data_IF_495978800693
#
_entry.id   IF_495978800693
#
_cell.length_a   1.000
_cell.length_b   1.000
_cell.length_c   1.000
_cell.angle_alpha   90.00
_cell.angle_beta   90.00
_cell.angle_gamma   90.00
#
_symmetry.space_group_name_H-M   'P 1'
#
loop_
_entity.id
_entity.type
_entity.pdbx_description
1 polymer ?
#
# COMPACT_ATOMS: atom_id res chain seq x y z
N UNK A 1 6.48 -12.49 20.82
CA UNK A 1 6.42 -11.13 21.57
C UNK A 1 5.09 -11.10 21.56
N UNK A 2 4.49 -10.20 22.64
CA UNK A 2 3.28 -9.78 22.58
C UNK A 2 3.27 -8.32 21.77
N UNK A 3 2.28 -8.17 20.45
CA UNK A 3 2.19 -6.83 20.00
C UNK A 3 1.70 -5.82 20.71
N UNK A 4 2.27 -4.61 20.70
CA UNK A 4 1.85 -3.20 21.53
C UNK A 4 0.53 -2.85 20.94
N UNK A 5 -0.14 -2.38 21.77
CA UNK A 5 -1.69 -1.64 21.65
C UNK A 5 -1.34 -1.01 20.51
N UNK A 6 -0.48 -0.40 20.12
CA UNK A 6 -0.03 0.81 18.64
C UNK A 6 -0.27 -0.05 18.04
N UNK A 7 1.16 -1.16 17.69
CA UNK A 7 1.27 -2.03 16.60
C UNK A 7 0.03 -2.65 16.15
N UNK A 8 -1.11 -3.44 17.20
CA UNK A 8 -1.81 -3.86 17.19
C UNK A 8 -3.32 -3.06 16.16
N UNK A 9 -3.21 -1.62 17.00
CA UNK A 9 -4.26 -0.54 16.03
C UNK A 9 -3.87 -0.31 14.53
N UNK A 10 -2.63 -0.53 14.84
CA UNK A 10 -1.77 -0.16 12.89
C UNK A 10 -2.00 -1.29 12.33
N UNK A 11 -1.76 -2.61 12.95
CA UNK A 11 -2.03 -3.64 11.71
C UNK A 11 -3.69 -4.06 11.60
N UNK A 12 -4.30 -3.71 12.75
CA UNK A 12 -6.04 -4.05 12.51
C UNK A 12 -6.36 -2.72 11.04
N UNK A 13 -5.78 -1.82 11.17
CA UNK A 13 -6.17 -0.28 10.24
C UNK A 13 -5.05 -0.59 9.16
N UNK A 14 -4.27 -1.27 8.83
CA UNK A 14 -3.45 -1.91 7.38
C UNK A 14 -3.91 -2.74 6.87
N UNK A 15 -4.56 -3.92 7.89
CA UNK A 15 -5.45 -5.08 7.02
C UNK A 15 -6.80 -4.43 6.70
N UNK A 16 -7.75 -3.82 7.18
CA UNK A 16 -8.68 -2.79 6.64
C UNK A 16 -8.72 -2.31 5.59
N UNK A 17 -7.25 -1.59 5.35
CA UNK A 17 -6.87 -0.46 4.23
C UNK A 17 -7.20 -1.41 3.21
N UNK A 18 -5.98 -2.62 3.07
CA UNK A 18 -5.76 -3.43 2.07
C UNK A 18 -6.74 -4.85 1.83
N UNK A 19 -7.74 -4.38 2.51
CA UNK A 19 -9.36 -5.14 2.37
C UNK A 19 -9.94 -4.44 1.17
N UNK A 20 -9.93 -2.96 0.63
CA UNK A 20 -11.01 -2.07 0.51
C UNK A 20 -10.33 -2.25 -1.17
N UNK A 21 -9.39 -2.66 -1.16
CA UNK A 21 -9.31 -3.02 -2.89
C UNK A 21 -9.40 -1.53 -4.11
N UNK A 22 -9.92 -0.59 -3.59
CA UNK A 22 -9.85 0.85 -4.67
C UNK A 22 -8.50 1.23 -4.33
N UNK A 23 -8.13 1.72 -5.11
CA UNK A 23 -6.74 2.57 -5.48
C UNK A 23 -5.54 2.39 -5.25
N UNK A 24 -5.46 0.54 -5.13
CA UNK A 24 -4.19 0.43 -4.89
C UNK A 24 -3.90 -0.28 -6.33
N UNK A 25 -2.58 -1.03 -6.13
CA UNK A 25 -2.46 -1.55 -7.42
C UNK A 25 -0.53 -2.22 -7.31
N UNK A 26 -0.05 -2.78 -7.83
CA UNK A 26 1.52 -3.03 -8.35
C UNK A 26 1.88 -2.44 -9.64
N UNK A 27 3.02 -1.40 -9.37
CA UNK A 27 4.32 -1.32 -10.49
C UNK A 27 4.26 -2.24 -11.00
N UNK A 28 4.22 -1.95 -12.38
CA UNK A 28 5.33 -3.44 -13.30
C UNK A 28 6.77 -3.61 -13.03
N UNK A 29 7.44 -2.69 -11.81
CA UNK A 29 8.69 -3.27 -10.86
C UNK A 29 8.22 -4.18 -10.24
N UNK A 30 6.86 -4.29 -10.16
CA UNK A 30 6.72 -5.02 -8.77
C UNK A 30 6.42 -4.51 -7.49
N UNK A 31 6.62 -2.96 -7.19
CA UNK A 31 6.19 -2.36 -6.38
C UNK A 31 4.78 -1.94 -6.11
N UNK A 32 4.31 -2.19 -4.75
CA UNK A 32 3.09 -1.94 -4.17
C UNK A 32 2.48 -0.71 -4.16
N UNK A 33 1.61 -0.38 -3.96
CA UNK A 33 1.30 1.55 -4.41
C UNK A 33 -0.11 1.28 -3.95
N UNK A 34 -0.34 2.50 -2.78
CA UNK A 34 -1.87 3.07 -2.20
C UNK A 34 -1.83 4.23 -2.60
N UNK A 35 -3.07 5.35 -3.47
CA UNK A 35 -3.39 6.27 -3.73
C UNK A 35 -4.55 6.78 -3.06
N UNK A 36 -4.50 7.97 -2.77
CA UNK A 36 -5.32 9.28 -1.93
C UNK A 36 -5.24 10.11 -2.80
N UNK A 37 -6.25 10.56 -3.10
CA UNK A 37 -6.81 11.67 -4.19
C UNK A 37 -6.60 12.62 -2.76
N UNK A 38 -6.38 14.47 -2.81
CA UNK A 38 -6.29 15.37 -2.30
C UNK A 38 -7.19 15.31 -1.45
N UNK A 39 -8.66 15.41 -1.46
CA UNK A 39 -9.64 15.09 -0.40
C UNK A 39 -9.35 13.75 0.85
N UNK A 40 -9.36 12.57 -0.11
CA UNK A 40 -9.28 11.86 0.77
C UNK A 40 -7.94 11.42 1.64
N UNK A 41 -7.08 12.02 1.07
CA UNK A 41 -6.09 12.42 1.75
C UNK A 41 -6.07 13.09 3.21
N UNK A 42 -7.20 14.13 3.59
CA UNK A 42 -8.05 14.68 4.50
C UNK A 42 -8.56 14.15 5.02
N UNK A 43 -9.29 13.25 4.57
CA UNK A 43 -10.21 12.43 5.32
C UNK A 43 -9.71 11.80 6.50
N UNK A 44 -10.14 12.28 7.54
CA UNK A 44 -10.06 10.91 8.85
C UNK A 44 -10.12 10.06 8.53
N UNK A 45 -9.13 8.97 9.12
CA UNK A 45 -9.16 7.45 9.30
C UNK A 45 -8.48 7.06 8.09
N UNK A 46 -8.06 7.80 6.92
CA UNK A 46 -8.23 7.46 5.34
C UNK A 46 -6.93 7.64 4.84
N UNK A 47 -6.73 9.36 4.92
CA UNK A 47 -5.48 9.52 4.51
C UNK A 47 -4.30 9.39 4.52
N UNK A 48 -3.40 9.98 3.66
CA UNK A 48 -1.87 9.30 3.65
C UNK A 48 -1.34 10.07 5.47
N UNK A 49 -1.53 10.90 5.69
CA UNK A 49 -0.36 11.07 6.83
C UNK A 49 -1.30 9.88 7.83
N UNK A 50 -2.26 9.60 8.09
CA UNK A 50 -2.32 8.54 9.16
C UNK A 50 -2.35 7.24 8.47
N UNK A 51 -2.11 6.93 7.55
CA UNK A 51 -1.94 5.66 6.68
C UNK A 51 0.22 5.43 7.06
N UNK A 52 0.99 6.66 6.68
CA UNK A 52 1.91 6.81 7.29
C UNK A 52 2.53 6.31 8.73
N UNK A 53 1.31 7.02 9.23
CA UNK A 53 2.36 7.09 10.58
C UNK A 53 1.47 4.97 11.34
N UNK A 54 0.79 4.37 10.60
CA UNK A 54 0.31 2.88 10.58
C UNK A 54 1.98 2.02 10.09
N UNK A 55 2.26 3.15 9.06
CA UNK A 55 3.30 2.07 8.17
C UNK A 55 4.41 1.81 9.27
N UNK A 56 4.89 3.30 10.26
CA UNK A 56 6.17 3.47 10.61
C UNK A 56 6.13 2.97 12.01
N UNK A 57 4.69 2.72 12.79
CA UNK A 57 4.54 2.06 13.54
C UNK A 57 4.66 0.65 13.33
N UNK A 58 4.68 -0.12 12.15
CA UNK A 58 4.50 -1.28 12.04
C UNK A 58 6.04 -1.46 11.63
N UNK A 59 7.09 -0.70 11.51
CA UNK A 59 8.81 -0.27 10.47
C UNK A 59 8.81 -1.43 9.42
N UNK A 60 7.24 -0.85 8.77
CA UNK A 60 7.15 -1.13 6.92
C UNK A 60 8.00 0.57 6.35
N UNK A 61 9.14 -0.16 5.55
CA UNK A 61 9.46 1.08 4.70
C UNK A 61 8.56 1.49 3.72
N UNK A 62 8.42 2.94 3.34
CA UNK A 62 7.44 3.34 2.75
C UNK A 62 8.09 4.35 2.12
N UNK A 63 7.82 5.38 0.36
CA UNK A 63 8.15 6.24 0.08
C UNK A 63 6.11 6.99 -0.55
N UNK A 64 6.58 8.52 0.01
CA UNK A 64 4.98 9.00 -0.74
C UNK A 64 5.86 9.79 -1.79
N UNK A 65 5.15 9.85 -2.97
CA UNK A 65 5.02 10.68 -4.07
C UNK A 65 3.79 11.57 -4.20
N UNK A 66 4.32 12.59 -4.68
CA UNK A 66 2.93 13.27 -5.25
C UNK A 66 2.68 13.21 -6.94
N UNK A 67 1.61 12.63 -7.48
CA UNK A 67 1.05 12.47 -8.44
C UNK A 67 -0.10 12.63 -8.74
N UNK A 68 -0.81 12.75 -10.13
CA UNK A 68 -1.73 12.87 -10.69
C UNK A 68 -2.52 11.49 -11.55
N UNK A 69 -3.49 10.96 -11.06
CA UNK A 69 -3.63 9.61 -11.36
C UNK A 69 -5.46 9.74 -12.15
N UNK A 70 -5.61 9.14 -13.17
CA UNK A 70 -6.42 9.09 -13.82
C UNK A 70 -7.51 8.04 -13.02
N UNK A 71 -8.59 8.51 -12.87
CA UNK A 71 -9.74 8.09 -12.12
C UNK A 71 -10.82 8.61 -12.84
N UNK A 72 -11.86 7.00 -13.37
CA UNK A 72 -12.66 6.98 -14.50
C UNK A 72 -12.33 7.90 -15.56
N UNK A 73 -12.74 9.18 -15.50
CA UNK A 73 -12.66 9.93 -17.19
C UNK A 73 -12.52 11.63 -16.57
N UNK A 74 -11.91 11.73 -15.15
CA UNK A 74 -10.95 12.41 -14.48
C UNK A 74 -9.75 12.30 -14.28
N UNK A 75 -8.93 13.25 -14.01
CA UNK A 75 -7.39 13.17 -13.52
C UNK A 75 -7.88 13.85 -12.39
N UNK A 76 -7.00 13.56 -10.87
CA UNK A 76 -7.05 14.08 -10.04
C UNK A 76 -5.81 14.13 -9.47
N UNK A 77 -5.04 15.17 -8.59
CA UNK A 77 -3.98 15.22 -7.70
C UNK A 77 -4.10 14.06 -6.49
N UNK A 78 -3.49 13.80 -6.11
CA UNK A 78 -3.46 12.96 -4.41
C UNK A 78 -1.94 12.69 -4.59
N UNK A 79 -2.02 11.66 -3.68
CA UNK A 79 -0.85 11.12 -3.17
C UNK A 79 -0.32 9.52 -3.33
N UNK A 80 0.48 8.82 -3.35
CA UNK A 80 0.66 7.71 -3.49
C UNK A 80 1.32 7.17 -2.34
N UNK A 81 1.53 6.01 -1.49
CA UNK A 81 2.17 5.29 -0.67
C UNK A 81 3.02 4.34 -1.77
N UNK A 82 4.31 4.07 -1.57
CA UNK A 82 4.60 3.00 -1.94
C UNK A 82 5.27 2.02 -1.12
N UNK A 83 5.28 0.77 -1.33
CA UNK A 83 6.33 -0.06 -0.69
C UNK A 83 7.12 -0.93 -2.10
N UNK A 84 8.35 -0.69 -1.73
CA UNK A 84 9.36 -1.04 -2.89
C UNK A 84 9.55 -2.71 -2.80
N UNK A 85 9.64 -3.25 -4.10
CA UNK A 85 9.40 -4.73 -3.78
C UNK A 85 10.21 -5.87 -2.88
N UNK A 86 11.11 -4.99 -2.67
CA UNK A 86 11.99 -5.60 -1.56
C UNK A 86 11.82 -5.24 -0.43
N UNK A 87 10.85 -4.82 0.05
CA UNK A 87 10.27 -3.92 1.38
C UNK A 87 8.41 -4.88 1.50
N UNK A 88 8.35 -5.40 0.38
CA UNK A 88 7.26 -6.38 0.45
C UNK A 88 7.37 -7.05 2.02
N UNK A 89 8.55 -8.22 2.13
CA UNK A 89 8.25 -8.92 2.98
C UNK A 89 8.02 -8.06 4.47
N UNK A 90 8.32 -6.73 4.62
CA UNK A 90 8.12 -6.60 5.88
C UNK A 90 6.32 -6.11 5.57
N UNK A 91 5.97 -5.94 4.70
CA UNK A 91 4.28 -5.63 4.77
C UNK A 91 3.59 -7.14 5.18
N UNK A 92 3.72 -8.08 4.75
CA UNK A 92 3.47 -9.53 4.46
C UNK A 92 3.30 -10.15 6.07
N UNK A 93 4.86 -9.70 6.70
CA UNK A 93 5.13 -10.07 7.64
C UNK A 93 3.22 -9.84 9.07
N UNK A 94 3.31 -8.15 8.76
CA UNK A 94 1.59 -7.88 9.55
C UNK A 94 0.70 -8.59 8.87
N UNK A 95 0.38 -8.48 7.54
CA UNK A 95 -0.47 -8.93 6.53
C UNK A 95 -0.22 -10.29 5.65
N UNK A 96 -0.48 -11.59 6.74
CA UNK A 96 0.24 -12.48 5.82
C UNK A 96 -0.68 -12.78 4.50
N UNK A 97 -2.01 -13.03 4.84
CA UNK A 97 -2.96 -12.96 3.81
C UNK A 97 -2.36 -12.13 2.36
N UNK A 98 -2.17 -11.24 2.19
CA UNK A 98 -1.29 -10.13 1.24
C UNK A 98 -0.22 -10.72 0.43
N UNK A 99 0.39 -11.74 0.82
CA UNK A 99 1.24 -12.41 0.10
C UNK A 99 1.06 -13.25 -0.89
N UNK A 100 -0.48 -13.94 -1.43
CA UNK A 100 -1.21 -14.76 -2.52
C UNK A 100 -1.00 -13.40 -3.30
N UNK A 101 -1.02 -12.62 -3.20
CA UNK A 101 -1.26 -11.03 -4.28
C UNK A 101 -0.20 -10.77 -4.82
N UNK A 102 1.03 -11.23 -4.02
CA UNK A 102 2.06 -11.05 -4.34
C UNK A 102 2.83 -11.69 -5.01
N UNK A 103 2.77 -12.97 -4.74
CA UNK A 103 3.10 -14.06 -5.26
C UNK A 103 2.23 -14.17 -6.67
N UNK A 104 0.95 -13.69 -6.97
CA UNK A 104 0.14 -13.84 -8.37
C UNK A 104 0.78 -12.31 -9.15
N UNK A 105 1.01 -11.22 -8.76
CA UNK A 105 1.51 -10.68 -9.67
C UNK A 105 2.80 -10.76 -9.82
N UNK A 106 3.71 -11.46 -9.23
CA UNK A 106 5.17 -11.83 -9.68
C UNK A 106 5.19 -12.64 -11.04
N UNK A 107 4.06 -13.78 -10.46
CA UNK A 107 3.79 -15.29 -11.98
C UNK A 107 3.48 -14.19 -13.09
N UNK A 108 2.70 -12.97 -12.62
CA UNK A 108 2.29 -12.38 -13.81
C UNK A 108 3.37 -11.51 -14.46
N UNK A 109 4.19 -10.78 -13.61
CA UNK A 109 5.71 -10.35 -13.91
C UNK A 109 6.41 -10.90 -15.21
N UNK A 110 6.39 -12.17 -14.27
CA UNK A 110 7.83 -12.96 -14.89
C UNK A 110 7.13 -13.69 -16.08
N UNK A 111 6.00 -13.73 -16.55
CA UNK A 111 5.37 -14.48 -17.82
C UNK A 111 5.26 -13.27 -18.80
N UNK A 112 6.03 -11.88 -18.61
CA UNK A 112 5.91 -10.27 -19.04
C UNK A 112 7.06 -10.09 -19.38
N UNK A 113 8.35 -10.89 -19.06
CA UNK A 113 9.60 -10.46 -19.88
C UNK A 113 9.54 -11.81 -21.27
N UNK A 114 9.81 -11.29 -22.22
CA UNK A 114 10.45 -12.10 -23.05
C UNK A 114 11.69 -12.31 -22.94
N UNK A 115 12.15 -13.96 -23.48
CA UNK A 115 13.29 -14.26 -23.68
C UNK A 115 14.07 -13.56 -24.40
#
# INVERSE_FOLDING_TARGET
MALTPEQRTAQRKIVGTLSLKSHMWFELTGDFCIWRDDRASAEWGAGIPELSEHFDALEIPYLVRVEVVNTGKRKKAGFTLVVQRNDLPALTRWVPTFQKQIDNVQAELDKSIPN
#
